data_IF_673704717418
#
_entry.id   IF_673704717418
#
_cell.length_a   1.000
_cell.length_b   1.000
_cell.length_c   1.000
_cell.angle_alpha   90.00
_cell.angle_beta   90.00
_cell.angle_gamma   90.00
#
_symmetry.space_group_name_H-M   'P 1'
#
loop_
_entity.id
_entity.type
_entity.pdbx_description
1 polymer ?
#
# COMPACT_ATOMS: atom_id res chain seq x y z
N UNK A 1 7.12 -20.70 -3.21
CA UNK A 1 8.10 -19.28 -2.41
C UNK A 1 8.49 -18.96 -3.80
N UNK A 2 8.60 -17.46 -4.37
CA UNK A 2 9.06 -16.96 -5.13
C UNK A 2 10.64 -16.86 -5.08
N UNK A 3 11.32 -16.52 -5.72
CA UNK A 3 13.20 -16.78 -5.30
C UNK A 3 13.49 -15.74 -4.85
N UNK A 4 12.54 -14.34 -4.75
CA UNK A 4 12.59 -12.95 -4.11
C UNK A 4 11.75 -12.75 -3.68
N UNK A 5 11.87 -12.59 -1.63
CA UNK A 5 11.08 -12.09 -0.97
C UNK A 5 10.88 -10.75 -0.66
N UNK A 6 10.22 -9.73 -0.56
CA UNK A 6 10.41 -8.71 0.04
C UNK A 6 10.57 -8.65 1.80
N UNK A 7 11.60 -8.03 2.64
CA UNK A 7 11.74 -7.85 3.82
C UNK A 7 11.62 -6.97 4.72
N UNK A 8 10.65 -7.14 5.62
CA UNK A 8 10.25 -5.72 6.07
C UNK A 8 10.97 -5.65 7.82
N UNK A 9 11.52 -4.92 8.16
CA UNK A 9 11.89 -3.99 9.19
C UNK A 9 11.45 -3.76 9.84
N UNK A 10 11.05 -4.15 11.91
CA UNK A 10 10.53 -3.89 12.37
C UNK A 10 11.08 -3.38 13.58
N UNK A 11 11.35 -2.37 14.48
CA UNK A 11 11.55 -2.35 15.89
C UNK A 11 11.19 -3.77 16.45
N UNK A 12 9.90 -3.46 16.64
CA UNK A 12 9.34 -4.47 18.02
C UNK A 12 7.78 -4.90 17.40
N UNK A 13 7.25 -4.40 16.49
CA UNK A 13 6.05 -4.31 16.13
C UNK A 13 5.65 -5.07 14.71
N UNK A 14 6.45 -6.04 14.29
CA UNK A 14 6.25 -7.02 13.31
C UNK A 14 4.92 -7.58 13.28
N UNK A 15 4.84 -8.39 14.55
CA UNK A 15 3.22 -9.30 14.66
C UNK A 15 2.29 -8.35 14.62
N UNK A 16 2.04 -7.09 15.29
CA UNK A 16 1.55 -6.33 14.79
C UNK A 16 0.69 -5.93 13.52
N UNK A 17 1.95 -5.37 12.98
CA UNK A 17 1.89 -5.18 11.84
C UNK A 17 1.36 -5.93 10.60
N UNK A 18 1.90 -7.40 10.42
CA UNK A 18 1.30 -8.73 9.85
C UNK A 18 0.13 -8.84 10.21
N UNK A 19 -0.57 -8.78 11.29
CA UNK A 19 -2.40 -8.76 11.73
C UNK A 19 -2.91 -7.68 11.21
N UNK A 20 -2.44 -6.30 10.94
CA UNK A 20 -2.77 -5.06 10.54
C UNK A 20 -3.02 -5.40 9.50
N UNK A 21 -2.02 -5.74 8.67
CA UNK A 21 -1.92 -5.72 6.80
C UNK A 21 -3.07 -6.99 6.57
N UNK A 22 -3.08 -8.36 7.39
CA UNK A 22 -4.19 -9.51 6.99
C UNK A 22 -5.41 -9.16 7.38
N UNK A 23 -6.21 -7.91 8.67
CA UNK A 23 -7.33 -7.32 8.53
C UNK A 23 -7.55 -6.56 7.70
N UNK A 24 -7.23 -5.98 6.69
CA UNK A 24 -7.18 -4.81 5.42
C UNK A 24 -7.70 -5.70 4.16
N UNK A 25 -6.14 -6.56 3.89
CA UNK A 25 -6.43 -7.23 2.84
C UNK A 25 -7.24 -8.40 2.60
N UNK A 26 -8.11 -8.53 1.26
CA UNK A 26 -8.82 -9.82 1.18
C UNK A 26 -8.31 -11.21 1.13
N UNK A 27 -7.28 -11.40 0.41
CA UNK A 27 -6.48 -12.36 0.00
C UNK A 27 -5.13 -12.32 1.04
N UNK A 28 -5.46 -12.50 2.16
CA UNK A 28 -4.23 -12.65 3.45
C UNK A 28 -4.00 -13.26 4.15
N UNK A 29 -2.67 -13.73 4.34
CA UNK A 29 -2.68 -14.84 5.71
C UNK A 29 -1.30 -14.91 6.57
N UNK A 30 -0.89 -15.20 7.66
CA UNK A 30 0.34 -15.74 8.24
C UNK A 30 0.41 -16.57 7.74
N UNK A 31 1.34 -17.16 7.49
CA UNK A 31 2.48 -18.71 7.33
C UNK A 31 3.13 -19.35 8.34
N UNK A 32 3.74 -17.99 9.05
CA UNK A 32 4.75 -18.42 10.15
C UNK A 32 4.96 -17.44 11.05
N UNK A 33 5.12 -17.98 12.20
CA UNK A 33 5.85 -16.85 12.75
C UNK A 33 7.04 -17.89 13.59
N UNK A 34 8.14 -17.03 13.97
CA UNK A 34 9.59 -17.28 14.61
C UNK A 34 9.19 -16.58 15.90
N UNK A 35 9.44 -17.37 17.00
CA UNK A 35 9.40 -16.69 18.51
C UNK A 35 10.42 -17.20 19.20
N UNK A 36 11.21 -15.86 20.19
CA UNK A 36 12.25 -16.28 20.87
C UNK A 36 12.25 -17.55 21.94
N UNK A 37 12.76 -18.53 22.13
CA UNK A 37 12.84 -20.14 22.64
C UNK A 37 11.81 -20.85 22.29
N UNK A 38 11.04 -20.63 20.75
CA UNK A 38 10.34 -21.35 20.23
C UNK A 38 10.47 -23.22 20.07
N UNK A 39 10.23 -24.15 20.28
CA UNK A 39 10.23 -25.52 19.82
C UNK A 39 9.18 -25.50 19.40
N UNK A 40 8.89 -26.51 18.76
CA UNK A 40 7.20 -26.96 17.69
C UNK A 40 5.85 -27.09 18.54
N UNK A 41 6.24 -26.81 20.03
CA UNK A 41 4.73 -26.58 20.72
C UNK A 41 3.79 -25.03 20.88
N UNK A 42 5.37 -24.14 20.62
CA UNK A 42 5.26 -23.65 19.56
C UNK A 42 4.12 -21.58 19.93
N UNK A 43 4.15 -21.34 21.51
CA UNK A 43 3.65 -20.28 21.89
C UNK A 43 4.27 -19.66 23.08
N UNK A 44 5.55 -20.16 23.38
CA UNK A 44 5.76 -18.76 24.14
C UNK A 44 7.20 -17.59 23.72
N UNK A 45 7.33 -16.36 23.97
CA UNK A 45 8.42 -15.19 24.03
C UNK A 45 7.56 -14.43 22.31
N UNK A 46 8.52 -13.30 22.69
CA UNK A 46 8.11 -12.52 21.57
C UNK A 46 8.56 -12.77 20.15
N UNK A 47 7.96 -12.18 19.57
CA UNK A 47 8.09 -12.57 17.97
C UNK A 47 9.44 -11.94 17.42
N UNK A 48 10.08 -12.51 16.93
CA UNK A 48 11.50 -12.65 15.96
C UNK A 48 11.32 -12.18 14.45
N UNK A 49 10.46 -13.16 13.81
CA UNK A 49 10.25 -13.09 12.37
C UNK A 49 9.23 -13.46 12.21
N UNK A 50 8.51 -13.94 10.95
CA UNK A 50 7.40 -14.07 10.58
C UNK A 50 7.13 -14.11 8.92
N UNK A 51 6.44 -14.54 7.71
CA UNK A 51 6.05 -14.82 6.95
C UNK A 51 4.55 -14.96 6.63
N UNK A 52 4.02 -13.59 6.14
CA UNK A 52 2.79 -13.75 5.18
C UNK A 52 2.57 -13.81 4.13
N UNK A 53 1.43 -13.21 3.83
CA UNK A 53 0.87 -12.86 2.47
C UNK A 53 0.12 -11.80 2.02
N UNK A 54 -0.22 -11.25 1.76
CA UNK A 54 -1.18 -10.04 0.94
C UNK A 54 -1.52 -10.27 -0.72
N UNK A 55 -2.70 -10.40 -0.87
CA UNK A 55 -3.08 -10.23 -2.39
C UNK A 55 -2.15 -11.39 -3.19
N UNK A 56 -1.51 -12.50 -2.46
CA UNK A 56 -0.81 -13.70 -3.51
C UNK A 56 0.91 -13.18 -3.38
N UNK A 57 1.02 -12.02 -2.78
CA UNK A 57 2.79 -11.69 -2.69
C UNK A 57 3.03 -11.76 -1.50
N UNK A 58 4.27 -12.77 -1.40
CA UNK A 58 4.96 -13.34 -0.26
C UNK A 58 5.21 -11.89 0.47
N UNK A 59 5.30 -11.77 1.92
CA UNK A 59 6.38 -10.46 2.26
C UNK A 59 7.28 -11.75 4.14
N UNK A 60 8.41 -11.30 4.23
CA UNK A 60 9.29 -11.59 5.13
C UNK A 60 9.02 -10.24 6.24
N UNK A 61 8.63 -10.36 7.69
CA UNK A 61 8.60 -9.50 8.58
C UNK A 61 10.17 -9.91 9.67
N UNK A 62 10.57 -8.80 10.49
CA UNK A 62 11.71 -9.17 11.59
C UNK A 62 11.62 -8.01 12.64
N UNK A 63 11.30 -8.43 13.82
CA UNK A 63 11.88 -6.97 14.65
C UNK A 63 13.45 -7.07 14.89
N UNK A 64 13.93 -6.33 14.28
CA UNK A 64 15.61 -5.95 14.39
C UNK A 64 15.68 -4.71 15.45
N UNK A 65 14.62 -4.43 16.05
CA UNK A 65 15.00 -2.86 16.89
C UNK A 65 15.84 -2.06 15.75
N UNK A 66 15.73 -0.66 16.66
CA UNK A 66 15.57 0.67 16.10
C UNK A 66 16.78 1.44 15.54
N UNK A 67 17.55 0.12 14.22
CA UNK A 67 18.65 0.66 13.82
C UNK A 67 18.06 0.70 12.13
N UNK A 68 16.90 0.55 11.70
CA UNK A 68 16.53 1.02 10.32
C UNK A 68 14.95 1.53 10.75
N UNK A 69 14.97 2.35 9.62
CA UNK A 69 13.97 3.35 9.30
C UNK A 69 13.59 2.84 7.92
N UNK A 70 11.86 2.63 7.68
CA UNK A 70 11.48 2.72 6.41
C UNK A 70 11.86 3.70 5.53
N UNK A 71 11.66 4.50 4.43
CA UNK A 71 11.56 5.05 3.44
C UNK A 71 10.98 4.99 2.08
N UNK A 72 10.07 6.58 1.69
CA UNK A 72 8.96 6.00 0.35
C UNK A 72 10.71 6.02 -0.74
N UNK A 73 11.76 5.12 -0.45
CA UNK A 73 12.44 4.92 -1.52
C UNK A 73 11.94 3.58 -2.01
N UNK A 74 11.46 2.93 -1.01
CA UNK A 74 10.50 1.04 -1.15
C UNK A 74 8.93 1.55 -1.01
N UNK A 75 7.85 1.35 -1.34
CA UNK A 75 7.00 1.37 -1.63
C UNK A 75 5.82 -0.02 -2.30
N UNK A 76 4.74 -0.25 -1.83
CA UNK A 76 4.19 -1.25 -2.08
C UNK A 76 2.94 -0.44 -3.14
N UNK A 77 2.46 -0.73 -4.26
CA UNK A 77 1.66 -0.50 -5.17
C UNK A 77 0.66 -1.41 -5.19
N UNK A 78 -0.64 -0.52 -4.97
CA UNK A 78 -1.67 -1.44 -4.93
C UNK A 78 -2.57 -1.02 -5.87
N UNK A 79 -2.80 -2.09 -6.87
CA UNK A 79 -3.99 -1.51 -8.32
C UNK A 79 -5.37 -1.66 -7.72
N UNK A 80 -5.50 -1.30 -7.94
CA UNK A 80 -7.44 -1.03 -7.92
C UNK A 80 -8.58 -1.13 -8.57
N UNK A 81 -9.80 -1.55 -8.68
CA UNK A 81 -10.44 -1.64 -9.84
C UNK A 81 -11.65 -0.65 -9.42
N UNK A 82 -11.78 0.01 -8.31
CA UNK A 82 -12.72 0.35 -8.11
C UNK A 82 -12.72 1.64 -7.08
N UNK A 83 -13.67 2.53 -7.16
CA UNK A 83 -13.52 3.85 -5.96
C UNK A 83 -13.61 3.00 -4.94
N UNK A 84 -14.62 2.08 -4.41
CA UNK A 84 -14.78 1.84 -2.97
C UNK A 84 -13.05 1.30 -2.81
N UNK A 85 -12.53 0.50 -3.45
CA UNK A 85 -11.91 0.03 -3.15
C UNK A 85 -10.42 0.61 -2.87
N UNK A 86 -10.17 1.44 -3.96
CA UNK A 86 -9.20 2.87 -3.24
C UNK A 86 -9.72 3.45 -1.79
N UNK A 87 -10.70 3.63 -1.47
CA UNK A 87 -11.02 4.53 -0.55
C UNK A 87 -10.77 3.47 1.12
N UNK A 88 -11.48 2.68 0.90
CA UNK A 88 -11.38 1.34 1.77
C UNK A 88 -9.87 1.21 2.13
N UNK A 89 -9.01 1.35 1.25
CA UNK A 89 -7.66 0.53 1.95
C UNK A 89 -6.96 2.36 2.15
N UNK A 90 -7.46 3.02 1.52
CA UNK A 90 -6.49 4.92 1.10
C UNK A 90 -7.07 4.70 2.65
N UNK A 91 -8.21 4.72 3.71
CA UNK A 91 -8.46 5.25 4.42
C UNK A 91 -8.05 4.43 5.87
N UNK A 92 -8.12 2.71 5.90
CA UNK A 92 -7.63 2.17 6.82
C UNK A 92 -6.25 1.76 6.82
N UNK A 93 -4.76 1.96 5.80
CA UNK A 93 -3.43 1.98 5.36
C UNK A 93 -2.84 3.35 6.07
N UNK A 94 -4.26 4.67 6.43
CA UNK A 94 -3.28 5.83 6.45
C UNK A 94 -4.31 5.82 8.26
N UNK A 95 -4.58 4.96 8.74
CA UNK A 95 -5.02 4.91 10.25
C UNK A 95 -3.84 5.25 10.85
N UNK A 96 -3.22 6.46 11.66
CA UNK A 96 -2.01 6.67 12.30
C UNK A 96 -1.15 6.96 11.78
N UNK A 97 -1.02 7.04 10.33
CA UNK A 97 -0.05 7.12 9.58
C UNK A 97 -0.30 8.49 8.93
N UNK A 98 0.39 8.89 7.53
CA UNK A 98 0.38 10.00 6.64
C UNK A 98 -0.11 9.84 5.54
N UNK A 99 -1.30 10.57 5.29
CA UNK A 99 -1.94 11.16 3.70
C UNK A 99 -0.68 11.55 2.93
N UNK A 100 -0.54 11.58 1.60
CA UNK A 100 0.49 12.05 0.87
C UNK A 100 -0.26 12.27 -0.44
N UNK A 101 0.70 13.09 -1.43
CA UNK A 101 0.06 13.18 -2.66
C UNK A 101 -0.29 12.24 -3.78
N UNK A 102 -1.02 12.19 -4.81
CA UNK A 102 -0.89 11.15 -5.76
C UNK A 102 -1.16 9.75 -5.42
N UNK A 103 -2.16 9.33 -4.40
CA UNK A 103 -2.18 8.24 -3.99
C UNK A 103 -1.25 7.73 -3.14
N UNK A 104 -0.45 7.96 -2.78
CA UNK A 104 0.78 7.90 -1.84
C UNK A 104 0.26 8.01 -0.20
N UNK A 105 1.00 7.22 0.75
CA UNK A 105 0.90 7.20 2.21
C UNK A 105 1.60 6.64 2.76
N UNK A 106 1.84 6.87 3.76
CA UNK A 106 2.67 6.50 5.13
C UNK A 106 1.71 5.44 5.93
N UNK A 107 2.03 4.36 6.22
CA UNK A 107 1.03 3.91 7.40
C UNK A 107 1.88 4.14 8.69
N UNK A 108 1.14 3.53 9.59
CA UNK A 108 1.45 3.86 11.41
C UNK A 108 2.81 3.13 11.34
N UNK A 109 3.06 2.12 10.82
CA UNK A 109 4.83 1.75 10.64
C UNK A 109 5.66 2.52 10.17
N UNK A 110 5.38 2.96 9.08
CA UNK A 110 6.62 3.91 8.36
C UNK A 110 6.49 3.06 6.76
N UNK A 111 5.42 2.18 6.93
CA UNK A 111 5.44 1.35 4.95
C UNK A 111 5.36 2.38 4.29
N UNK A 112 5.86 2.80 2.87
CA UNK A 112 4.74 3.87 2.13
C UNK A 112 4.38 2.51 1.08
N UNK A 113 3.05 3.48 1.00
CA UNK A 113 2.03 2.75 -0.05
C UNK A 113 1.56 3.62 -1.63
N UNK A 114 1.51 3.10 -2.48
CA UNK A 114 0.67 3.82 -3.48
C UNK A 114 -0.88 3.08 -3.60
N UNK A 115 -2.03 4.01 -3.10
CA UNK A 115 -3.35 3.24 -4.12
C UNK A 115 -4.17 3.75 -4.89
N UNK A 116 -3.33 2.90 -5.92
CA UNK A 116 -3.60 3.38 -7.99
C UNK A 116 -4.90 3.00 -8.10
N UNK A 117 -6.02 3.29 -8.50
CA UNK A 117 -6.65 2.58 -9.97
C UNK A 117 -5.97 2.40 -11.03
N UNK A 118 -6.18 1.25 -11.46
CA UNK A 118 -6.34 1.05 -12.59
C UNK A 118 -6.21 1.78 -13.99
N UNK A 119 -7.03 2.38 -13.91
CA UNK A 119 -7.95 3.88 -15.04
C UNK A 119 -7.05 4.39 -14.77
N UNK A 120 -5.69 4.84 -13.38
CA UNK A 120 -5.39 6.59 -13.69
C UNK A 120 -3.85 5.61 -14.98
N UNK A 121 -3.19 4.66 -14.70
CA UNK A 121 -2.51 4.17 -15.63
C UNK A 121 -2.91 4.01 -17.20
N UNK A 122 -3.99 3.58 -17.21
CA UNK A 122 -5.20 3.56 -18.77
C UNK A 122 -4.90 4.63 -19.37
N UNK A 123 -5.14 6.17 -18.50
CA UNK A 123 -5.84 7.32 -18.74
C UNK A 123 -4.21 7.71 -19.17
N UNK A 124 -3.25 8.52 -18.00
CA UNK A 124 -2.11 8.26 -18.38
C UNK A 124 -0.65 7.91 -19.90
N UNK A 125 -1.31 6.73 -20.27
CA UNK A 125 -0.89 5.85 -21.46
C UNK A 125 -1.84 6.53 -22.77
N UNK A 126 -2.63 7.38 -22.83
CA UNK A 126 -3.05 7.34 -24.13
C UNK A 126 -2.09 8.23 -24.97
N UNK A 127 -2.48 7.64 -26.41
CA UNK A 127 -1.75 8.65 -27.30
C UNK A 127 -1.80 9.86 -27.32
N UNK A 128 -2.89 10.16 -27.28
CA UNK A 128 -3.50 11.54 -27.23
C UNK A 128 -2.56 12.20 -25.87
N UNK A 129 -1.94 12.90 -26.22
CA UNK A 129 -1.07 13.68 -25.22
C UNK A 129 -1.37 14.57 -24.48
N UNK A 130 -2.52 15.66 -25.24
CA UNK A 130 -3.62 17.05 -24.55
C UNK A 130 -4.44 16.04 -23.72
N UNK A 131 -4.89 14.71 -23.87
CA UNK A 131 -5.81 14.26 -22.54
C UNK A 131 -4.65 13.43 -21.27
N UNK A 132 -3.84 12.53 -21.96
CA UNK A 132 -3.07 12.66 -20.91
C UNK A 132 -2.12 14.01 -19.75
N UNK A 133 -2.17 14.56 -20.55
CA UNK A 133 -1.41 16.12 -19.89
C UNK A 133 -2.73 16.28 -18.83
N UNK A 134 -4.08 16.64 -19.23
CA UNK A 134 -5.26 16.71 -18.68
C UNK A 134 -5.19 16.16 -17.06
N UNK A 135 -5.26 14.62 -17.45
CA UNK A 135 -5.25 13.50 -16.24
C UNK A 135 -4.35 14.14 -15.67
N UNK A 136 -2.48 13.96 -15.61
CA UNK A 136 -1.81 14.22 -15.24
C UNK A 136 -2.04 15.87 -14.06
N UNK A 137 -2.40 16.32 -14.37
CA UNK A 137 -2.38 17.56 -13.93
C UNK A 137 -3.85 17.92 -12.80
N UNK A 138 -4.83 17.19 -13.13
CA UNK A 138 -5.92 16.58 -12.21
C UNK A 138 -5.26 15.91 -10.96
N UNK A 139 -4.84 14.90 -11.37
CA UNK A 139 -3.68 13.95 -10.41
C UNK A 139 -3.24 14.72 -9.62
N UNK A 140 -2.29 15.63 -9.89
CA UNK A 140 -1.20 16.73 -8.91
C UNK A 140 -2.16 17.19 -8.36
N UNK A 141 -3.18 17.73 -8.37
CA UNK A 141 -4.47 18.25 -7.22
C UNK A 141 -4.88 17.18 -6.36
N UNK A 142 -4.93 15.56 -6.09
CA UNK A 142 -5.59 14.76 -5.54
C UNK A 142 -4.39 14.80 -4.57
N UNK A 143 -4.99 13.89 -3.12
CA UNK A 143 -4.06 13.31 -2.26
C UNK A 143 -4.74 11.69 -2.44
N UNK A 144 -6.03 11.33 -2.01
CA UNK A 144 -6.76 10.32 -2.42
C UNK A 144 -6.82 10.61 -4.06
N UNK A 145 -7.30 9.63 -4.71
CA UNK A 145 -6.82 9.36 -5.95
C UNK A 145 -8.59 9.35 -6.29
N UNK A 146 -9.62 10.03 -7.23
CA UNK A 146 -10.84 10.40 -7.94
C UNK A 146 -10.85 9.74 -9.25
N UNK A 147 -11.41 8.30 -9.10
CA UNK A 147 -11.34 7.66 -10.65
C UNK A 147 -12.31 8.78 -11.22
N UNK A 148 -13.60 9.65 -10.82
CA UNK A 148 -14.87 10.18 -11.83
C UNK A 148 -13.83 11.34 -12.22
N UNK A 149 -13.11 12.19 -11.13
CA UNK A 149 -12.50 13.18 -11.88
C UNK A 149 -10.99 13.44 -12.45
N UNK A 150 -10.72 11.69 -12.53
CA UNK A 150 -9.86 11.24 -13.47
C UNK A 150 -10.48 11.55 -14.89
N UNK A 151 -11.30 10.74 -15.08
CA UNK A 151 -12.50 10.58 -16.14
C UNK A 151 -12.82 11.78 -16.91
N UNK A 152 -13.47 12.66 -16.03
CA UNK A 152 -13.70 13.88 -16.16
C UNK A 152 -12.65 14.86 -16.79
N UNK A 153 -11.46 14.95 -16.43
CA UNK A 153 -10.37 15.52 -17.00
C UNK A 153 -10.06 14.84 -18.27
N UNK A 154 -10.27 13.61 -18.59
CA UNK A 154 -9.59 13.35 -19.39
C UNK A 154 -10.66 12.99 -20.47
N UNK A 155 -11.98 13.50 -20.41
CA UNK A 155 -12.95 13.89 -21.46
C UNK A 155 -12.74 15.11 -22.04
N UNK A 156 -11.94 16.16 -21.40
CA UNK A 156 -12.00 17.21 -20.84
C UNK A 156 -13.35 17.99 -20.69
N UNK A 157 -13.94 17.92 -19.61
CA UNK A 157 -15.22 18.52 -18.88
C UNK A 157 -14.94 19.18 -17.60
N UNK A 158 -13.74 19.02 -17.79
CA UNK A 158 -13.14 20.56 -16.24
C UNK A 158 -13.66 21.90 -16.67
N UNK A 159 -15.46 21.97 -16.44
CA UNK A 159 -15.25 23.40 -15.37
C UNK A 159 -14.91 24.35 -15.99
N UNK A 160 -14.68 24.76 -17.29
CA UNK A 160 -14.32 26.22 -17.98
C UNK A 160 -15.71 26.60 -18.52
N UNK A 161 -17.16 27.35 -17.48
CA UNK A 161 -17.62 27.51 -17.48
C UNK A 161 -18.04 28.71 -16.57
N UNK A 162 -17.34 29.77 -16.84
CA UNK A 162 -17.80 31.08 -15.87
C UNK A 162 -17.16 31.46 -15.16
#
# INVERSE_FOLDING_TARGET
MGKITPFLWFDHQAEEAMTFYISIFKNAEIHHISRVGGSESGQQGPVISGTFQLEGQPFMALNGGPHYSFTPAISLFVSCETQEEVDDLWEKLSEGGKKSRCGWLEDKYGISWQIIPTLLGKLMQDKDAEKAERVMKAMLQMDKIDLAKLQQAYDGEDGENV
#
